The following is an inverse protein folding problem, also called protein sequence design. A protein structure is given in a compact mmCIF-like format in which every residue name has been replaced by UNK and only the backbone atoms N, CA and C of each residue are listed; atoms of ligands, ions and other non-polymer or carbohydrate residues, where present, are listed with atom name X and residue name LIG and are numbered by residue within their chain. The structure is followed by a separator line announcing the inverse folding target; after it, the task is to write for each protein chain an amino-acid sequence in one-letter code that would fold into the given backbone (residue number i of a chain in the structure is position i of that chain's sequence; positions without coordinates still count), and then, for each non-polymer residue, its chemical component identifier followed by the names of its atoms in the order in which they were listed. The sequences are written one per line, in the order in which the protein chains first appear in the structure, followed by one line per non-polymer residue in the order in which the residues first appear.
data_IF_097115440120
#
_entry.id   IF_097115440120
#
_cell.length_a   1.000
_cell.length_b   1.000
_cell.length_c   1.000
_cell.angle_alpha   90.00
_cell.angle_beta   90.00
_cell.angle_gamma   90.00
#
_symmetry.space_group_name_H-M   'P 1'
#
loop_
_entity.id
_entity.type
_entity.pdbx_description
1 polymer ?
#
# COMPACT_ATOMS: atom_id res chain seq x y z
N UNK A 1 14.75 -10.97 11.10
CA UNK A 1 13.54 -10.77 10.99
C UNK A 1 12.99 -10.91 9.30
N UNK A 2 13.59 -10.80 7.93
CA UNK A 2 12.97 -10.65 6.52
C UNK A 2 12.83 -11.81 6.17
N UNK A 3 13.60 -12.95 6.52
CA UNK A 3 12.53 -14.42 6.61
C UNK A 3 12.01 -14.89 7.59
N UNK A 4 11.63 -14.53 8.24
CA UNK A 4 10.54 -14.51 9.58
C UNK A 4 9.44 -14.19 9.02
N UNK A 5 9.41 -12.79 8.32
CA UNK A 5 8.00 -12.02 8.01
C UNK A 5 7.58 -12.90 7.17
N UNK A 6 7.91 -13.90 6.34
CA UNK A 6 7.56 -14.37 5.09
C UNK A 6 7.04 -15.88 5.88
N UNK A 7 6.67 -16.53 7.07
CA UNK A 7 6.36 -17.62 7.60
C UNK A 7 5.93 -16.81 8.16
N UNK A 8 4.31 -18.23 8.53
CA UNK A 8 3.09 -17.89 9.32
C UNK A 8 3.47 -18.91 10.85
N UNK A 9 4.54 -18.47 11.38
CA UNK A 9 4.35 -19.21 12.88
C UNK A 9 4.68 -18.29 13.65
N UNK A 10 4.32 -18.60 15.22
CA UNK A 10 4.30 -17.64 16.26
C UNK A 10 5.45 -16.91 16.93
N UNK A 11 6.78 -17.59 15.94
CA UNK A 11 8.13 -16.57 16.08
C UNK A 11 8.10 -15.30 15.30
N UNK A 12 6.91 -15.27 14.28
CA UNK A 12 7.25 -14.25 13.18
C UNK A 12 6.89 -13.26 14.43
N UNK A 13 5.65 -13.02 15.08
CA UNK A 13 4.66 -12.27 15.54
C UNK A 13 5.74 -11.80 16.67
N UNK A 14 6.37 -12.89 17.42
CA UNK A 14 6.67 -11.94 18.30
C UNK A 14 8.38 -11.55 18.24
N UNK A 15 9.09 -11.97 17.16
CA UNK A 15 10.16 -11.21 16.31
C UNK A 15 10.23 -10.28 16.23
N UNK A 16 8.42 -9.75 15.40
CA UNK A 16 8.08 -7.92 14.76
C UNK A 16 7.82 -7.32 16.24
N UNK A 17 7.28 -8.28 17.25
CA UNK A 17 7.00 -7.33 17.98
C UNK A 17 8.40 -6.87 18.90
N UNK A 18 9.05 -7.92 19.51
CA UNK A 18 10.20 -7.34 20.22
C UNK A 18 11.20 -6.22 19.04
N UNK A 19 11.41 -6.83 18.00
CA UNK A 19 12.04 -5.60 17.36
C UNK A 19 11.26 -4.08 17.48
N UNK A 20 10.36 -4.03 17.05
CA UNK A 20 9.37 -2.94 17.17
C UNK A 20 10.03 -2.46 18.98
N UNK A 21 9.40 -3.14 19.74
CA UNK A 21 9.80 -2.55 21.24
C UNK A 21 11.39 -1.88 21.14
N UNK A 22 12.01 -3.00 20.43
CA UNK A 22 13.55 -2.25 20.48
C UNK A 22 14.24 -1.16 20.13
N UNK A 23 13.01 -1.20 18.99
CA UNK A 23 13.62 -0.02 18.03
C UNK A 23 12.72 0.97 17.91
N UNK A 24 11.56 1.47 18.31
CA UNK A 24 10.84 2.12 17.96
C UNK A 24 10.89 3.89 18.25
N UNK A 25 12.06 4.01 18.43
CA UNK A 25 12.52 5.08 18.88
C UNK A 25 13.49 5.84 17.53
N UNK A 26 13.77 4.83 16.88
CA UNK A 26 14.44 4.84 15.45
C UNK A 26 13.89 5.12 14.51
N UNK A 27 13.11 6.33 13.84
CA UNK A 27 12.62 6.33 12.63
C UNK A 27 12.72 5.79 11.33
N UNK A 28 13.84 5.90 10.95
CA UNK A 28 14.83 4.71 9.72
C UNK A 28 14.54 3.94 9.71
N UNK A 29 14.95 3.01 11.12
CA UNK A 29 14.99 1.05 11.66
C UNK A 29 13.12 1.10 11.61
N UNK A 30 12.51 1.70 12.35
CA UNK A 30 11.09 1.67 12.11
C UNK A 30 10.03 1.81 10.86
N UNK A 31 10.87 2.39 9.86
CA UNK A 31 10.68 2.04 8.43
C UNK A 31 10.70 1.21 7.56
N UNK A 32 11.70 0.21 7.97
CA UNK A 32 12.17 -0.58 7.43
C UNK A 32 11.29 -2.08 8.08
N UNK A 33 10.92 -1.98 9.48
CA UNK A 33 10.13 -2.70 9.85
C UNK A 33 8.60 -2.53 9.62
N UNK A 34 7.89 -1.52 9.09
CA UNK A 34 6.69 -1.39 7.97
C UNK A 34 6.87 -2.35 6.77
N UNK A 35 8.36 -1.98 6.07
CA UNK A 35 8.31 -2.19 5.13
C UNK A 35 8.63 -3.82 5.08
N UNK A 36 9.57 -4.99 6.01
CA UNK A 36 9.00 -5.93 6.02
C UNK A 36 7.77 -6.74 6.40
N UNK A 37 7.07 -5.99 6.78
CA UNK A 37 5.66 -6.99 6.85
C UNK A 37 5.24 -6.19 5.80
N UNK A 38 5.25 -5.43 4.96
CA UNK A 38 4.23 -4.97 3.82
C UNK A 38 4.72 -6.02 2.66
N UNK A 39 5.89 -6.46 2.69
CA UNK A 39 7.07 -7.13 1.46
C UNK A 39 6.70 -8.85 1.66
N UNK A 40 5.66 -9.11 2.82
CA UNK A 40 5.57 -10.66 3.28
C UNK A 40 4.81 -10.89 2.07
N UNK A 41 4.80 -12.62 1.67
CA UNK A 41 4.03 -12.81 0.74
C UNK A 41 3.16 -13.90 1.51
N UNK A 42 2.88 -14.01 2.71
CA UNK A 42 1.52 -14.49 3.16
C UNK A 42 0.34 -13.84 3.03
N UNK A 43 -0.77 -14.61 2.75
CA UNK A 43 -2.06 -14.41 2.39
C UNK A 43 -2.54 -13.28 3.08
N UNK A 44 -2.69 -13.34 4.21
CA UNK A 44 -2.59 -12.40 6.11
C UNK A 44 -2.05 -10.91 5.38
N UNK A 45 -1.26 -10.88 4.47
CA UNK A 45 -0.65 -9.15 4.21
C UNK A 45 -1.26 -8.40 4.20
N UNK A 46 -2.51 -8.24 3.55
CA UNK A 46 -3.03 -7.02 3.16
C UNK A 46 -3.96 -6.60 4.89
N UNK A 47 -4.65 -7.66 5.12
CA UNK A 47 -4.85 -7.78 6.94
C UNK A 47 -3.91 -6.98 7.16
N UNK A 48 -2.76 -6.82 7.56
CA UNK A 48 -1.78 -6.45 8.54
C UNK A 48 -1.27 -5.30 7.86
N UNK A 49 -1.01 -5.17 6.71
CA UNK A 49 -0.99 -3.64 6.36
C UNK A 49 -2.09 -2.73 6.91
N UNK A 50 -3.21 -3.89 6.62
CA UNK A 50 -4.66 -2.57 7.25
C UNK A 50 -4.40 -2.20 8.85
N UNK A 51 -4.39 -3.50 9.46
CA UNK A 51 -3.84 -3.16 10.95
C UNK A 51 -2.44 -2.06 11.07
N UNK A 52 -1.22 -2.08 10.25
CA UNK A 52 -0.37 -1.03 10.70
C UNK A 52 -0.92 0.31 10.38
N UNK A 53 -2.26 0.35 9.12
CA UNK A 53 -2.45 1.85 9.10
C UNK A 53 -3.09 2.89 10.41
N UNK A 54 -3.53 1.70 11.25
CA UNK A 54 -4.00 2.62 13.12
C UNK A 54 -2.59 2.14 14.22
N UNK A 55 -1.63 2.18 13.69
CA UNK A 55 -0.37 1.66 14.63
C UNK A 55 0.29 2.93 14.93
N UNK A 56 0.94 3.21 16.35
CA UNK A 56 1.62 4.02 16.54
C UNK A 56 3.18 4.27 15.81
N UNK A 57 3.36 3.27 15.16
CA UNK A 57 4.21 3.50 14.17
C UNK A 57 4.20 4.39 12.78
N UNK A 58 3.25 4.37 12.17
CA UNK A 58 2.47 4.65 10.97
C UNK A 58 1.57 6.10 11.15
N UNK A 59 2.05 7.01 10.20
CA UNK A 59 1.19 8.42 10.16
C UNK A 59 1.23 8.78 8.20
N UNK A 60 -0.25 8.86 8.21
CA UNK A 60 -0.43 8.95 6.99
C UNK A 60 0.11 10.44 6.15
N UNK A 61 0.78 11.50 7.48
CA UNK A 61 0.77 12.71 6.79
C UNK A 61 2.41 12.77 6.42
N UNK A 62 3.01 11.78 7.06
CA UNK A 62 3.93 11.50 6.86
C UNK A 62 4.56 10.85 5.59
N UNK A 63 5.67 11.31 4.73
CA UNK A 63 5.62 11.02 3.44
C UNK A 63 6.41 9.40 3.55
N UNK A 64 7.34 9.77 4.49
CA UNK A 64 8.46 8.08 4.47
C UNK A 64 7.87 7.25 4.91
N UNK A 65 6.71 7.64 6.10
CA UNK A 65 6.07 6.11 6.71
C UNK A 65 4.79 5.93 5.14
N UNK A 66 4.58 6.52 4.86
CA UNK A 66 3.62 6.25 3.28
C UNK A 66 4.82 5.23 2.17
N UNK A 67 5.51 6.10 2.04
CA UNK A 67 6.77 5.15 0.91
C UNK A 67 7.01 3.74 1.96
N UNK A 68 7.37 3.66 3.36
CA UNK A 68 7.75 2.66 3.99
C UNK A 68 6.71 1.66 3.91
N UNK A 69 5.07 1.74 4.30
CA UNK A 69 4.07 1.33 4.03
C UNK A 69 3.64 0.77 2.52
N UNK A 70 2.72 1.65 2.63
CA UNK A 70 1.71 1.69 1.62
C UNK A 70 2.56 1.46 0.12
N UNK A 71 3.71 1.96 -0.38
CA UNK A 71 4.47 1.75 -1.51
C UNK A 71 5.23 0.59 -1.66
N UNK A 72 5.69 -0.12 -0.54
CA UNK A 72 6.40 -1.73 -0.07
C UNK A 72 4.99 -2.58 -0.77
N UNK A 73 3.76 -1.96 -0.26
CA UNK A 73 3.02 -3.30 -0.68
C UNK A 73 2.73 -3.03 -1.67
N UNK A 74 2.52 -2.04 -2.74
CA UNK A 74 2.37 -1.86 -4.05
C UNK A 74 3.37 -2.80 -5.20
N UNK A 75 4.67 -2.44 -4.08
CA UNK A 75 5.84 -3.66 -4.93
C UNK A 75 5.66 -5.08 -4.51
N UNK A 76 4.34 -5.45 -3.58
CA UNK A 76 4.14 -6.61 -3.61
C UNK A 76 3.30 -7.53 -4.40
N UNK A 77 3.78 -7.34 -5.88
CA UNK A 77 2.59 -7.89 -6.74
C UNK A 77 2.50 -9.04 -6.49
N UNK A 78 2.43 -10.48 -5.88
CA UNK A 78 1.28 -11.66 -5.34
C UNK A 78 0.50 -10.99 -4.36
N UNK A 79 0.60 -9.53 -3.59
CA UNK A 79 -0.42 -9.38 -2.79
C UNK A 79 -1.46 -8.17 -3.25
N UNK A 80 -0.68 -7.76 -3.53
CA UNK A 80 -1.37 -6.38 -4.09
C UNK A 80 -1.80 -6.70 -5.48
N UNK A 81 -1.83 -7.43 -7.10
CA UNK A 81 -2.69 -8.24 -7.68
C UNK A 81 -2.90 -9.02 -7.23
N UNK A 82 -3.60 -9.81 -5.85
CA UNK A 82 -4.90 -11.14 -5.46
C UNK A 82 -5.87 -10.95 -6.40
N UNK A 83 -6.56 -12.16 -6.66
CA UNK A 83 -7.22 -12.23 -7.55
C UNK A 83 -8.69 -11.28 -7.11
N UNK A 84 -8.63 -11.40 -5.58
CA UNK A 84 -9.89 -10.85 -5.24
C UNK A 84 -9.82 -9.49 -5.46
N UNK A 85 -9.03 -8.36 -5.76
CA UNK A 85 -9.11 -7.03 -5.90
C UNK A 85 -8.88 -6.31 -4.50
N UNK A 86 -8.93 -7.02 -3.29
CA UNK A 86 -8.84 -6.18 -1.87
C UNK A 86 -7.40 -5.35 -2.45
N UNK A 87 -6.20 -5.45 -3.11
CA UNK A 87 -4.90 -4.79 -3.17
C UNK A 87 -5.50 -3.65 -3.94
N UNK A 88 -6.24 -3.66 -4.99
CA UNK A 88 -6.41 -2.73 -5.69
C UNK A 88 -7.31 -1.24 -4.53
N UNK A 89 -8.27 -2.09 -4.10
CA UNK A 89 -9.35 -1.20 -3.39
C UNK A 89 -8.72 -0.96 -2.31
N UNK A 90 -8.07 -1.10 -1.32
CA UNK A 90 -6.88 -0.67 -0.26
C UNK A 90 -6.03 0.29 -0.94
N UNK A 91 -5.14 0.12 -2.11
CA UNK A 91 -4.31 1.48 -2.64
C UNK A 91 -5.37 2.63 -2.76
N UNK A 92 -6.74 2.31 -3.81
CA UNK A 92 -7.49 3.53 -3.87
C UNK A 92 -7.96 4.62 -2.43
N UNK A 93 -8.67 3.54 -1.37
CA UNK A 93 -8.61 4.07 -0.21
C UNK A 93 -7.73 5.43 0.03
N UNK A 94 -6.45 4.52 -0.04
CA UNK A 94 -5.55 6.02 0.26
C UNK A 94 -5.29 7.10 -0.60
N UNK A 95 -5.03 6.78 -1.61
CA UNK A 95 -5.01 7.48 -2.63
C UNK A 95 -5.82 9.04 -2.33
N UNK A 96 -7.19 8.16 -1.93
CA UNK A 96 -8.43 9.65 -1.82
C UNK A 96 -8.04 10.00 -0.51
N UNK A 97 -7.29 9.53 0.60
CA UNK A 97 -7.28 10.07 1.55
C UNK A 97 -5.89 10.87 1.49
N UNK A 98 -5.24 10.83 0.95
CA UNK A 98 -3.79 11.02 0.34
C UNK A 98 -3.62 12.51 -0.25
N UNK A 99 -5.00 12.56 -1.50
CA UNK A 99 -5.63 13.35 -1.75
C UNK A 99 -5.45 14.46 -1.24
N UNK A 100 -6.40 14.48 -0.28
CA UNK A 100 -6.32 15.87 0.78
C UNK A 100 -5.27 16.20 1.52
N UNK A 101 -4.38 15.59 1.92
CA UNK A 101 -3.49 15.29 2.68
C UNK A 101 -2.40 16.19 2.33
N UNK A 102 -1.94 15.40 1.05
CA UNK A 102 -0.23 15.35 0.27
C UNK A 102 -0.67 15.14 -1.13
N UNK A 103 -1.23 16.08 -1.98
CA UNK A 103 -1.28 15.67 -3.33
C UNK A 103 -0.39 14.70 -4.01
N UNK A 104 0.63 15.56 -3.71
CA UNK A 104 1.99 14.92 -4.19
C UNK A 104 2.53 13.25 -4.31
N UNK A 105 1.97 12.73 -2.66
CA UNK A 105 2.55 11.44 -2.81
C UNK A 105 1.10 10.80 -2.83
N UNK A 106 -0.13 11.19 -3.13
CA UNK A 106 -1.04 10.65 -3.92
C UNK A 106 -0.98 10.28 -4.96
N UNK A 107 -0.57 10.90 -6.06
CA UNK A 107 -0.08 10.98 -7.16
C UNK A 107 1.09 9.86 -7.57
N UNK A 108 2.21 9.77 -6.23
CA UNK A 108 3.22 8.80 -6.92
C UNK A 108 2.40 7.28 -6.44
N UNK A 109 1.70 7.07 -5.21
CA UNK A 109 0.49 6.29 -5.03
C UNK A 109 -0.08 5.76 -6.73
N UNK A 110 -0.61 7.10 -6.89
CA UNK A 110 -1.75 6.33 -8.46
C UNK A 110 -0.49 5.55 -9.42
N UNK A 111 0.69 6.23 -9.39
CA UNK A 111 1.29 4.81 -10.46
C UNK A 111 1.36 3.82 -9.70
N UNK A 112 1.14 3.24 -8.84
CA UNK A 112 0.79 1.69 -8.56
C UNK A 112 -0.30 1.30 -9.88
N UNK A 113 -0.73 1.80 -10.29
CA UNK A 113 -2.05 1.39 -11.12
C UNK A 113 -0.73 1.20 -12.60
N UNK A 114 0.00 1.65 -13.04
CA UNK A 114 0.70 1.58 -14.37
C UNK A 114 0.62 0.59 -14.97
N UNK A 115 0.56 -0.35 -14.48
CA UNK A 115 0.89 -1.87 -15.35
C UNK A 115 -0.50 -2.48 -15.17
N UNK A 116 -1.30 -2.22 -14.41
CA UNK A 116 -2.96 -2.77 -14.33
C UNK A 116 -3.35 -3.88 -15.50
N UNK A 117 -3.50 -3.14 -16.85
CA UNK A 117 -3.53 -3.55 -18.00
C UNK A 117 -2.90 -4.94 -18.22
N UNK A 118 -1.45 -4.99 -17.97
CA UNK A 118 -1.03 -6.69 -18.00
C UNK A 118 -1.31 -8.01 -17.18
N UNK A 119 -2.17 -7.58 -16.56
CA UNK A 119 -2.93 -8.68 -15.88
C UNK A 119 -3.99 -9.03 -16.52
N UNK A 120 -4.78 -10.64 -16.26
CA UNK A 120 -5.73 -10.80 -17.03
C UNK A 120 -7.21 -10.16 -16.80
N UNK A 121 -8.29 -10.36 -17.13
CA UNK A 121 -9.67 -9.74 -17.62
C UNK A 121 -10.10 -9.28 -16.15
N UNK A 122 -10.01 -10.45 -15.09
CA UNK A 122 -11.07 -10.63 -14.43
C UNK A 122 -10.13 -9.38 -13.33
N UNK A 123 -8.62 -9.20 -13.37
CA UNK A 123 -7.81 -8.80 -12.13
C UNK A 123 -8.10 -7.06 -12.64
N UNK A 124 -7.94 -6.78 -14.59
CA UNK A 124 -8.42 -5.59 -15.07
C UNK A 124 -9.69 -4.71 -14.16
N UNK A 125 -10.64 -5.50 -14.95
CA UNK A 125 -12.16 -5.08 -14.24
C UNK A 125 -12.04 -4.08 -12.63
N UNK A 126 -11.31 -5.01 -12.27
CA UNK A 126 -11.23 -4.65 -10.74
C UNK A 126 -10.11 -3.41 -10.53
N UNK A 127 -9.37 -3.59 -11.06
CA UNK A 127 -8.35 -2.12 -10.86
C UNK A 127 -9.05 -1.11 -11.49
N UNK A 128 -9.66 -1.11 -12.92
CA UNK A 128 -10.68 -0.38 -13.57
C UNK A 128 -11.84 0.37 -12.59
N UNK A 129 -12.24 -0.10 -12.33
CA UNK A 129 -13.23 -0.12 -11.18
C UNK A 129 -12.91 1.05 -10.23
N UNK A 130 -11.43 0.66 -9.50
CA UNK A 130 -11.18 1.32 -8.15
C UNK A 130 -10.30 2.92 -9.13
N UNK A 131 -9.82 2.55 -10.56
CA UNK A 131 -9.37 3.75 -11.18
C UNK A 131 -10.27 4.64 -11.30
N UNK A 132 -11.92 4.30 -11.78
CA UNK A 132 -12.74 4.94 -11.84
C UNK A 132 -13.02 5.49 -10.38
N UNK A 133 -13.04 4.81 -9.70
CA UNK A 133 -13.84 5.59 -8.23
C UNK A 133 -12.67 6.70 -7.65
N UNK A 134 -11.04 6.59 -7.93
CA UNK A 134 -10.88 7.44 -7.84
C UNK A 134 -10.79 9.11 -8.59
N UNK A 135 -10.90 8.51 -10.23
CA UNK A 135 -11.09 9.56 -10.94
C UNK A 135 -12.44 10.31 -10.39
N UNK A 136 -13.61 9.57 -10.10
CA UNK A 136 -15.18 10.74 -9.43
C UNK A 136 -14.76 10.68 -7.99
N UNK A 137 -13.52 10.57 -7.51
CA UNK A 137 -13.51 11.91 -5.85
C UNK A 137 -13.42 12.82 -6.23
N UNK A 138 -14.67 13.63 -5.39
CA UNK A 138 -14.59 15.28 -4.75
C UNK A 138 -13.27 15.71 -4.47
N UNK A 139 -13.08 16.42 -5.01
CA UNK A 139 -11.51 17.64 -4.84
C UNK A 139 -10.29 17.14 -5.46
N UNK A 140 -10.54 16.30 -6.15
CA UNK A 140 -9.00 15.47 -6.87
C UNK A 140 -8.56 16.34 -7.65
N UNK A 141 -6.95 16.40 -6.45
CA UNK A 141 -5.98 17.45 -7.11
C UNK A 141 -5.74 16.84 -8.84
N UNK A 142 -5.43 17.93 -9.15
CA UNK A 142 -4.60 17.79 -10.82
C UNK A 142 -3.16 16.35 -10.99
N UNK A 143 -2.69 16.48 -10.39
CA UNK A 143 -1.47 15.52 -10.35
C UNK A 143 -2.30 14.42 -10.43
N UNK A 144 -2.87 13.73 -9.48
CA UNK A 144 -3.68 13.08 -8.85
C UNK A 144 -4.69 12.24 -10.91
N UNK A 145 -5.36 13.52 -11.18
CA UNK A 145 -6.73 13.26 -12.28
C UNK A 145 -5.73 12.95 -13.63
N UNK A 146 -4.33 13.38 -13.61
CA UNK A 146 -4.00 12.98 -15.00
C UNK A 146 -3.29 11.64 -14.86
N UNK A 147 -2.73 11.53 -13.73
CA UNK A 147 -2.11 9.81 -14.00
C UNK A 147 -3.39 8.98 -13.87
N UNK A 148 -4.20 9.35 -13.68
CA UNK A 148 -5.73 7.96 -13.39
C UNK A 148 -6.15 8.56 -14.34
N UNK A 149 -6.51 9.44 -15.22
CA UNK A 149 -7.27 9.55 -16.32
C UNK A 149 -6.23 8.77 -17.70
N UNK A 150 -4.47 8.94 -17.65
CA UNK A 150 -3.56 8.10 -18.42
C UNK A 150 -4.12 6.51 -18.13
N UNK A 151 -3.95 6.32 -17.03
CA UNK A 151 -3.90 4.84 -16.87
C UNK A 151 -5.51 4.37 -17.67
N UNK A 152 -6.53 5.55 -17.49
CA UNK A 152 -7.68 4.54 -17.91
C UNK A 152 -7.53 4.24 -19.35
N UNK A 153 -7.16 5.39 -20.08
CA UNK A 153 -6.74 5.59 -21.05
C UNK A 153 -6.11 4.36 -22.30
N UNK A 154 -4.88 4.26 -21.84
CA UNK A 154 -3.70 3.54 -22.27
C UNK A 154 -3.74 2.19 -21.98
#
# INVERSE_FOLDING_TARGET
LGCLAQLECPERDKALQEFYAKWKDEPLVVDKWLAVQAGSRLTSTLKNVGTLLTHPAFDLKVPNKVYALIRTFIGNHVRFHAADGGGYAFLADQIVALNVLNPQVAARMARGFDRWKKFDAARQAKARAQLERIRDADGLSKDVAEIVTKALAG
#
